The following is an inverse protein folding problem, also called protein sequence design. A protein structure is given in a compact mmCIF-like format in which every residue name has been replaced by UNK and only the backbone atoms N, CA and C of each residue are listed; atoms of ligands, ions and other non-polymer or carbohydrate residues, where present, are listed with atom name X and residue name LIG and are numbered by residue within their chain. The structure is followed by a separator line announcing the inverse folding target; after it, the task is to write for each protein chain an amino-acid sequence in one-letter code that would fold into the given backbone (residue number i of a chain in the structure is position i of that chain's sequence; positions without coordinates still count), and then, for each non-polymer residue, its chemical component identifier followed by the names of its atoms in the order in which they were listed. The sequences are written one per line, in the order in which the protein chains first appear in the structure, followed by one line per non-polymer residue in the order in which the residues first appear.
data_IF_836980781948
#
_entry.id   IF_836980781948
#
_cell.length_a   1.000
_cell.length_b   1.000
_cell.length_c   1.000
_cell.angle_alpha   90.00
_cell.angle_beta   90.00
_cell.angle_gamma   90.00
#
_symmetry.space_group_name_H-M   'P 1'
#
loop_
_entity.id
_entity.type
_entity.pdbx_description
1 polymer ?
#
# COMPACT_ATOMS: atom_id res chain seq x y z
N UNK A 1 1.82 -24.09 8.59
CA UNK A 1 0.69 -24.05 9.36
C UNK A 1 0.36 -22.71 8.30
N UNK A 2 -1.48 -22.09 9.15
CA UNK A 2 -1.94 -20.78 8.16
C UNK A 2 -0.93 -19.62 8.21
N UNK A 3 0.17 -19.40 9.21
CA UNK A 3 0.72 -18.32 9.47
C UNK A 3 1.65 -18.44 7.63
N UNK A 4 2.61 -19.52 7.53
CA UNK A 4 3.59 -19.93 6.83
C UNK A 4 2.54 -19.49 5.48
N UNK A 5 1.03 -19.74 5.20
CA UNK A 5 0.55 -19.91 3.78
C UNK A 5 0.35 -17.90 3.91
N UNK A 6 -0.19 -17.52 4.61
CA UNK A 6 -0.01 -15.79 4.69
C UNK A 6 1.33 -15.52 4.44
N UNK A 7 2.36 -16.13 5.16
CA UNK A 7 3.66 -14.92 4.91
C UNK A 7 4.09 -15.20 2.72
N UNK A 8 3.85 -16.37 2.28
CA UNK A 8 3.53 -16.22 1.16
C UNK A 8 2.45 -15.48 0.06
N UNK A 9 1.09 -15.94 0.59
CA UNK A 9 0.39 -14.99 0.01
C UNK A 9 0.98 -12.98 0.42
N UNK A 10 1.14 -12.44 0.76
CA UNK A 10 1.66 -11.20 1.25
C UNK A 10 3.26 -11.14 0.87
N UNK A 11 3.85 -11.83 0.54
CA UNK A 11 5.22 -12.13 0.11
C UNK A 11 4.73 -11.91 -1.99
N UNK A 12 3.70 -12.59 -2.20
CA UNK A 12 3.60 -12.80 -3.65
C UNK A 12 2.99 -10.89 -3.90
N UNK A 13 1.98 -10.54 -2.98
CA UNK A 13 1.23 -9.55 -3.45
C UNK A 13 2.29 -8.39 -3.24
N UNK A 14 3.22 -8.78 -2.56
CA UNK A 14 4.37 -7.57 -2.44
C UNK A 14 5.53 -7.47 -3.70
N UNK A 15 5.23 -8.52 -3.97
CA UNK A 15 6.18 -8.85 -5.71
C UNK A 15 4.91 -8.43 -6.72
N UNK A 16 3.38 -8.51 -6.79
CA UNK A 16 2.76 -7.49 -7.42
C UNK A 16 2.52 -6.41 -7.54
N UNK A 17 2.85 -5.61 -6.40
CA UNK A 17 3.05 -4.28 -6.21
C UNK A 17 4.46 -3.68 -6.81
N UNK A 18 5.24 -4.51 -6.76
CA UNK A 18 6.89 -3.82 -6.95
C UNK A 18 6.42 -4.15 -8.62
N UNK A 19 6.15 -4.70 -9.41
CA UNK A 19 5.64 -5.07 -10.74
C UNK A 19 5.10 -3.60 -11.14
N UNK A 20 4.04 -3.48 -10.21
CA UNK A 20 3.43 -2.35 -10.67
C UNK A 20 3.86 -1.01 -10.18
N UNK A 21 4.91 -0.96 -9.49
CA UNK A 21 5.44 0.55 -9.24
C UNK A 21 4.67 1.04 -7.98
N UNK A 22 4.29 0.19 -7.18
CA UNK A 22 3.52 0.66 -5.65
C UNK A 22 4.38 -0.12 -5.04
N UNK A 23 5.54 1.19 -4.81
CA UNK A 23 6.23 0.79 -3.35
C UNK A 23 5.96 0.80 -1.71
N UNK A 24 4.95 1.82 -2.10
CA UNK A 24 4.47 2.00 -0.03
C UNK A 24 3.55 1.08 -0.06
N UNK A 25 2.82 0.37 -0.82
CA UNK A 25 1.98 -1.26 -0.85
C UNK A 25 2.68 -2.29 -0.86
N UNK A 26 3.66 -2.12 -1.17
CA UNK A 26 5.01 -3.23 -1.11
C UNK A 26 5.34 -3.17 0.29
N UNK A 27 6.01 -1.90 0.88
CA UNK A 27 6.36 -1.80 2.19
C UNK A 27 5.31 -2.09 3.01
N UNK A 28 4.07 -1.70 3.08
CA UNK A 28 2.84 -2.06 4.23
C UNK A 28 2.76 -3.22 4.07
N UNK A 29 3.17 -4.30 2.51
CA UNK A 29 2.89 -5.74 3.52
C UNK A 29 3.79 -6.50 4.15
N UNK A 30 4.95 -5.59 4.24
CA UNK A 30 6.30 -6.34 4.78
C UNK A 30 5.96 -6.04 6.15
N UNK A 31 5.20 -4.64 6.59
CA UNK A 31 5.03 -4.46 7.73
C UNK A 31 3.89 -5.37 8.32
N UNK A 32 2.89 -5.88 7.68
CA UNK A 32 2.14 -6.44 7.89
C UNK A 32 2.23 -7.90 8.71
N UNK A 33 3.21 -8.29 7.88
CA UNK A 33 3.84 -9.44 8.45
C UNK A 33 4.54 -9.05 9.71
N UNK A 34 5.15 -8.22 9.97
CA UNK A 34 5.71 -7.43 11.08
C UNK A 34 4.94 -7.79 12.54
N UNK A 35 3.36 -7.16 12.09
CA UNK A 35 2.28 -7.34 13.00
C UNK A 35 1.96 -8.47 13.38
N UNK A 36 1.70 -9.61 12.38
CA UNK A 36 1.24 -10.67 12.13
C UNK A 36 1.99 -11.77 13.51
N UNK A 37 3.83 -11.01 13.06
CA UNK A 37 4.85 -12.09 13.92
C UNK A 37 4.79 -11.77 15.43
N UNK A 38 4.63 -10.42 15.91
CA UNK A 38 4.61 -9.83 16.83
C UNK A 38 3.29 -10.12 17.93
N UNK A 39 2.15 -10.15 17.39
CA UNK A 39 0.75 -10.43 17.55
C UNK A 39 0.63 -11.93 18.09
N UNK A 40 1.81 -12.54 17.42
CA UNK A 40 1.65 -14.16 17.01
C UNK A 40 2.53 -14.59 18.71
N UNK A 41 3.62 -13.82 18.54
CA UNK A 41 4.76 -13.73 19.52
C UNK A 41 4.64 -13.22 21.36
N UNK A 42 3.57 -12.57 21.32
CA UNK A 42 2.71 -12.55 22.40
C UNK A 42 2.23 -13.27 23.08
N UNK A 43 1.76 -14.46 22.53
CA UNK A 43 1.07 -15.53 22.76
C UNK A 43 1.91 -17.06 22.87
N UNK A 44 2.44 -17.02 24.28
CA UNK A 44 3.38 -18.28 24.25
C UNK A 44 5.11 -18.39 23.67
N UNK A 45 5.77 -18.19 24.66
CA UNK A 45 7.61 -18.50 24.57
C UNK A 45 7.41 -20.42 24.23
N UNK A 46 6.74 -21.04 23.47
CA UNK A 46 6.60 -22.17 22.85
C UNK A 46 7.42 -22.24 21.58
N UNK A 47 8.94 -22.42 21.68
CA UNK A 47 9.81 -22.89 20.37
C UNK A 47 8.90 -23.72 19.72
N UNK A 48 8.44 -23.23 18.66
CA UNK A 48 8.07 -23.92 17.10
C UNK A 48 9.12 -24.95 16.76
N UNK A 49 9.12 -25.96 17.05
CA UNK A 49 10.57 -26.66 16.35
C UNK A 49 9.71 -27.34 15.10
N UNK A 50 9.52 -26.41 13.83
CA UNK A 50 9.99 -26.89 12.29
C UNK A 50 10.51 -28.04 11.96
N UNK A 51 10.36 -29.01 12.16
CA UNK A 51 11.23 -30.22 11.36
C UNK A 51 11.93 -29.92 9.81
N UNK A 52 13.08 -29.76 10.47
CA UNK A 52 13.98 -29.71 8.74
C UNK A 52 14.40 -28.18 8.44
N UNK A 53 13.90 -27.08 8.59
CA UNK A 53 14.25 -25.70 8.40
C UNK A 53 14.86 -24.83 9.34
N UNK A 54 16.24 -23.91 9.39
CA UNK A 54 16.70 -23.39 10.39
C UNK A 54 15.44 -22.71 11.00
N UNK A 55 15.66 -22.37 12.54
CA UNK A 55 14.37 -21.70 13.18
C UNK A 55 14.80 -20.48 13.40
N UNK A 56 14.50 -19.63 12.76
CA UNK A 56 14.18 -18.26 12.56
C UNK A 56 13.60 -17.42 13.99
N UNK A 57 14.09 -17.10 14.26
CA UNK A 57 13.74 -16.82 15.74
C UNK A 57 13.30 -15.30 15.14
N UNK A 58 11.20 -15.08 15.86
CA UNK A 58 10.35 -14.16 15.65
C UNK A 58 11.25 -12.90 15.52
N UNK A 59 12.18 -12.17 15.98
CA UNK A 59 13.10 -11.14 15.95
C UNK A 59 13.59 -10.80 14.99
N UNK A 60 14.10 -12.12 14.62
CA UNK A 60 14.64 -12.24 13.13
C UNK A 60 14.09 -11.72 12.29
N UNK A 61 13.24 -12.82 12.21
CA UNK A 61 11.81 -12.80 11.01
C UNK A 61 11.54 -11.11 11.02
N UNK A 62 11.26 -10.72 11.78
CA UNK A 62 10.88 -9.54 12.02
C UNK A 62 11.91 -8.03 11.59
N UNK A 63 13.13 -8.34 12.07
CA UNK A 63 14.29 -7.71 11.20
C UNK A 63 14.71 -7.30 9.82
N UNK A 64 14.20 -9.06 9.45
CA UNK A 64 14.29 -9.10 7.73
C UNK A 64 13.12 -8.59 7.05
N UNK A 65 11.72 -8.22 7.89
CA UNK A 65 10.76 -7.36 7.02
C UNK A 65 10.68 -6.25 6.93
N UNK A 66 11.42 -5.66 8.61
CA UNK A 66 11.82 -4.49 8.47
C UNK A 66 13.41 -3.99 7.32
N UNK A 67 13.76 -4.70 6.96
CA UNK A 67 14.68 -4.43 5.91
C UNK A 67 14.43 -4.21 4.42
N UNK A 68 12.92 -5.12 4.46
CA UNK A 68 12.51 -5.64 2.81
C UNK A 68 11.78 -4.05 2.59
N UNK A 69 10.81 -3.72 3.88
CA UNK A 69 10.46 -2.47 3.68
C UNK A 69 11.27 -1.13 3.24
N UNK A 70 12.15 -1.04 4.24
CA UNK A 70 13.21 0.18 4.09
C UNK A 70 13.57 0.00 2.39
N UNK A 71 13.99 -1.17 1.92
CA UNK A 71 14.35 -1.26 0.74
C UNK A 71 13.68 -1.27 -0.42
N UNK A 72 12.29 -1.42 -0.21
CA UNK A 72 11.06 -0.61 -1.25
C UNK A 72 10.78 0.56 -1.40
N UNK A 73 10.99 1.13 -0.17
CA UNK A 73 11.01 3.01 -0.20
C UNK A 73 12.50 3.44 -0.27
N UNK A 74 13.33 2.62 -0.92
CA UNK A 74 14.75 3.24 -1.03
C UNK A 74 14.43 4.34 -2.37
N UNK A 75 15.73 5.00 -2.50
CA UNK A 75 15.91 5.96 -3.55
C UNK A 75 16.11 5.06 -4.79
N UNK A 76 17.19 3.74 -4.52
CA UNK A 76 17.30 2.91 -5.54
C UNK A 76 16.19 1.63 -6.24
N UNK A 77 15.40 1.40 -5.59
CA UNK A 77 14.23 1.10 -6.12
C UNK A 77 13.11 1.46 -7.40
N UNK A 78 13.30 2.98 -7.30
CA UNK A 78 12.47 3.66 -7.99
C UNK A 78 13.07 3.41 -9.43
N UNK A 79 12.03 2.80 -10.61
CA UNK A 79 12.50 2.60 -12.04
C UNK A 79 13.61 3.41 -12.62
N UNK A 80 14.26 3.10 -13.09
CA UNK A 80 15.76 3.45 -13.57
C UNK A 80 15.35 4.47 -14.92
N UNK A 81 13.85 4.73 -15.44
CA UNK A 81 13.51 5.78 -16.03
C UNK A 81 12.73 7.16 -15.78
N UNK A 82 13.39 7.03 -14.42
CA UNK A 82 13.84 8.14 -14.09
C UNK A 82 15.08 8.73 -13.08
N UNK A 83 15.80 8.32 -13.80
CA UNK A 83 17.34 8.66 -13.35
C UNK A 83 17.79 10.40 -12.60
N UNK A 84 16.95 10.97 -12.09
CA UNK A 84 16.84 11.61 -10.88
C UNK A 84 16.35 11.89 -9.43
N UNK A 85 15.74 10.72 -9.05
CA UNK A 85 14.61 10.85 -8.12
C UNK A 85 16.00 10.11 -6.96
N UNK A 86 16.59 11.16 -6.55
CA UNK A 86 17.63 10.31 -5.09
C UNK A 86 16.85 10.21 -3.71
N UNK A 87 15.59 10.88 -3.91
CA UNK A 87 15.05 10.93 -2.63
C UNK A 87 14.25 9.86 -2.39
N UNK A 88 14.38 9.46 -1.04
CA UNK A 88 12.51 8.33 -0.16
C UNK A 88 11.34 8.52 -0.67
N UNK A 89 10.63 7.45 -1.59
CA UNK A 89 9.23 7.70 -1.50
C UNK A 89 8.38 7.94 -0.61
N UNK A 90 8.80 7.73 0.75
CA UNK A 90 7.72 7.63 1.44
C UNK A 90 8.75 8.15 2.52
N UNK A 91 9.58 9.25 3.08
CA UNK A 91 10.54 9.77 4.03
C UNK A 91 9.90 9.05 5.76
N UNK A 92 8.92 9.74 5.80
CA UNK A 92 8.10 10.05 7.32
C UNK A 92 8.14 8.36 7.38
N UNK A 93 7.42 7.20 6.93
CA UNK A 93 7.55 5.84 7.11
C UNK A 93 8.83 5.70 7.22
N UNK A 94 9.81 5.65 6.00
CA UNK A 94 10.76 5.10 6.19
C UNK A 94 11.49 5.79 7.73
N UNK A 95 11.72 7.04 8.29
CA UNK A 95 12.16 6.61 9.53
C UNK A 95 11.23 6.03 11.11
N UNK A 96 9.82 6.24 10.56
CA UNK A 96 8.83 5.20 11.94
C UNK A 96 9.80 3.69 11.61
N UNK A 97 9.83 3.29 10.18
CA UNK A 97 10.29 1.65 10.41
C UNK A 97 11.62 1.26 10.77
N UNK A 98 12.20 2.66 10.62
CA UNK A 98 13.60 2.88 11.38
C UNK A 98 14.40 2.75 12.15
N UNK A 99 13.37 3.43 13.12
CA UNK A 99 12.95 3.34 14.54
C UNK A 99 12.50 2.29 15.23
N UNK A 100 11.04 1.86 14.70
CA UNK A 100 11.05 0.41 14.92
C UNK A 100 12.01 -0.65 15.05
N UNK A 101 12.63 -1.04 13.88
CA UNK A 101 13.94 -1.67 13.59
C UNK A 101 15.38 -1.09 14.46
N UNK A 102 15.23 -0.10 15.18
CA UNK A 102 16.27 0.14 16.02
C UNK A 102 16.39 -0.55 17.40
N UNK A 103 14.81 -0.36 17.81
CA UNK A 103 14.30 -1.11 19.31
C UNK A 103 14.61 -2.68 19.12
N UNK A 104 14.01 -3.22 17.60
CA UNK A 104 14.54 -4.64 17.64
C UNK A 104 16.39 -5.12 17.54
N UNK A 105 16.60 -4.27 16.78
CA UNK A 105 18.31 -4.60 17.10
C UNK A 105 18.43 -4.32 18.55
N UNK A 106 18.40 -3.86 18.74
CA UNK A 106 18.94 -3.21 20.50
C UNK A 106 18.19 -4.21 21.06
N UNK A 107 17.34 -4.64 21.22
CA UNK A 107 16.84 -5.78 22.11
C UNK A 107 17.61 -7.03 21.44
N UNK A 108 17.65 -7.46 20.63
CA UNK A 108 18.83 -8.82 19.89
C UNK A 108 20.27 -8.49 19.58
N UNK A 109 20.62 -7.16 20.64
CA UNK A 109 22.15 -6.86 20.70
C UNK A 109 22.68 -7.30 19.18
N UNK A 110 22.19 -6.68 18.01
CA UNK A 110 22.54 -6.81 16.68
C UNK A 110 23.32 -5.37 16.52
N UNK A 111 24.23 -4.94 17.10
CA UNK A 111 24.70 -3.47 16.76
C UNK A 111 25.15 -3.37 15.44
N UNK A 112 25.65 -4.57 14.67
CA UNK A 112 25.63 -4.03 13.02
C UNK A 112 24.71 -3.47 12.48
N UNK A 113 23.55 -4.06 12.73
CA UNK A 113 22.37 -4.05 12.02
C UNK A 113 21.47 -2.32 12.47
N UNK A 114 21.90 -2.02 14.04
CA UNK A 114 21.58 -0.94 14.40
C UNK A 114 22.60 -0.17 14.09
N UNK A 115 23.71 0.01 13.82
CA UNK A 115 24.70 1.13 13.12
C UNK A 115 24.02 1.51 11.25
N UNK A 116 23.60 0.22 10.76
CA UNK A 116 23.24 -0.03 9.18
C UNK A 116 21.88 1.25 9.27
N UNK A 117 21.35 0.89 10.24
CA UNK A 117 19.67 1.52 10.53
C UNK A 117 20.42 3.12 10.81
N UNK A 118 21.09 3.49 11.58
CA UNK A 118 21.16 4.78 11.94
C UNK A 118 21.45 5.51 10.36
N UNK A 119 22.43 5.03 9.73
CA UNK A 119 23.18 5.57 8.71
C UNK A 119 21.41 5.62 7.24
N UNK A 120 20.75 5.02 7.45
CA UNK A 120 19.80 4.63 6.43
C UNK A 120 18.53 6.04 7.43
N UNK A 121 18.56 6.11 8.39
CA UNK A 121 17.66 7.56 9.14
C UNK A 121 18.71 9.04 8.93
N UNK A 122 19.54 8.72 8.50
CA UNK A 122 20.70 9.87 7.92
C UNK A 122 20.34 10.53 6.86
N UNK A 123 20.80 9.27 6.00
CA UNK A 123 20.39 9.16 4.57
C UNK A 123 18.41 9.70 4.29
N UNK A 124 17.59 9.23 5.20
CA UNK A 124 16.33 9.97 4.68
C UNK A 124 16.34 11.01 4.97
N UNK A 125 16.63 11.78 6.19
CA UNK A 125 17.09 12.77 7.07
C UNK A 125 17.25 14.01 5.94
N UNK A 126 18.73 13.57 5.10
CA UNK A 126 19.51 14.37 4.21
C UNK A 126 18.63 14.56 3.31
N UNK A 127 17.75 13.23 2.46
CA UNK A 127 16.97 13.69 1.32
C UNK A 127 15.50 14.61 1.47
N UNK A 128 15.10 14.46 2.48
CA UNK A 128 14.03 15.42 3.27
C UNK A 128 14.50 16.80 3.45
N UNK A 129 15.59 17.28 4.17
CA UNK A 129 16.19 18.67 3.94
C UNK A 129 16.97 19.16 2.72
N UNK A 130 16.97 18.46 1.70
CA UNK A 130 17.57 18.90 0.36
C UNK A 130 16.03 19.24 -0.68
N UNK A 131 14.86 18.47 -0.03
CA UNK A 131 14.02 18.75 -0.55
C UNK A 131 12.94 19.78 -0.37
N UNK A 132 13.42 20.27 0.94
CA UNK A 132 12.89 21.59 1.55
C UNK A 132 13.79 23.15 1.03
N UNK A 133 14.95 22.44 1.26
CA UNK A 133 15.74 23.67 0.58
C UNK A 133 15.06 24.39 -0.69
N UNK A 134 14.47 23.66 -1.57
CA UNK A 134 14.40 23.80 -3.05
C UNK A 134 12.92 24.62 -3.65
N UNK A 135 12.12 24.61 -2.30
CA UNK A 135 10.61 24.96 -2.64
C UNK A 135 9.91 25.46 -1.20
N UNK A 136 9.19 26.76 -1.36
CA UNK A 136 7.91 26.77 -0.24
C UNK A 136 7.16 25.66 -0.55
N UNK A 137 6.96 25.43 1.29
CA UNK A 137 5.61 23.70 1.76
C UNK A 137 4.67 24.13 0.77
N UNK A 138 4.13 25.04 0.17
CA UNK A 138 2.71 24.93 -0.91
C UNK A 138 2.53 25.16 -1.78
N UNK A 139 4.29 24.46 -2.69
CA UNK A 139 4.46 23.69 -4.37
C UNK A 139 5.00 22.36 -4.21
N UNK A 140 4.88 21.67 -3.16
CA UNK A 140 4.89 19.81 -3.08
C UNK A 140 3.46 19.21 -3.75
N UNK A 141 4.11 18.88 -5.12
CA UNK A 141 3.32 17.85 -5.80
C UNK A 141 2.81 17.15 -4.87
N UNK A 142 1.28 16.79 -5.32
CA UNK A 142 0.47 16.22 -4.40
C UNK A 142 1.19 14.92 -4.64
N UNK A 143 0.99 13.32 -3.37
CA UNK A 143 1.71 12.23 -4.15
C UNK A 143 1.01 11.25 -4.37
N UNK A 144 -0.47 11.42 -4.05
CA UNK A 144 -1.49 10.37 -4.58
C UNK A 144 -2.88 11.14 -4.56
N UNK A 145 -3.54 10.52 -5.86
CA UNK A 145 -5.14 11.60 -6.05
C UNK A 145 -5.78 10.11 -5.39
N UNK A 146 -6.88 10.17 -5.12
CA UNK A 146 -8.13 9.32 -4.36
C UNK A 146 -9.52 9.66 -5.67
N UNK A 147 -10.00 8.13 -5.62
CA UNK A 147 -11.35 8.04 -6.57
C UNK A 147 -12.48 7.42 -5.60
N UNK A 148 -13.29 7.92 -5.20
CA UNK A 148 -14.80 6.95 -4.69
C UNK A 148 -15.19 6.04 -6.09
N UNK A 149 -15.27 5.27 -6.18
CA UNK A 149 -15.27 4.19 -7.12
C UNK A 149 -16.56 3.03 -6.76
N UNK A 150 -17.90 3.59 -7.64
CA UNK A 150 -18.76 2.17 -7.61
C UNK A 150 -19.00 1.48 -8.79
N UNK A 151 -18.86 0.35 -8.58
CA UNK A 151 -19.69 -0.60 -10.15
C UNK A 151 -21.16 -1.01 -9.40
N UNK A 152 -22.26 -0.68 -10.53
CA UNK A 152 -23.39 -0.90 -10.15
C UNK A 152 -24.35 -1.47 -11.27
N UNK A 153 -25.58 -2.11 -11.71
CA UNK A 153 -26.07 -2.70 -12.64
C UNK A 153 -26.44 -4.04 -12.41
N UNK A 154 -26.55 -4.59 -13.21
CA UNK A 154 -26.96 -6.08 -12.84
C UNK A 154 -26.66 -7.01 -13.94
N UNK A 155 -25.53 -7.97 -13.44
CA UNK A 155 -25.01 -9.12 -14.13
C UNK A 155 -25.79 -10.35 -13.61
N UNK A 156 -25.96 -10.87 -14.80
CA UNK A 156 -26.05 -12.82 -14.90
C UNK A 156 -25.18 -13.58 -14.26
N UNK A 157 -23.84 -13.46 -13.81
CA UNK A 157 -22.47 -13.84 -13.38
C UNK A 157 -22.36 -12.29 -12.04
N UNK A 158 -21.86 -13.51 -11.09
CA UNK A 158 -21.79 -13.30 -9.80
C UNK A 158 -19.80 -12.13 -10.12
N UNK A 159 -20.64 -10.24 -10.46
CA UNK A 159 -19.21 -9.74 -10.38
C UNK A 159 -19.16 -9.86 -8.63
N UNK A 160 -18.07 -9.92 -8.32
CA UNK A 160 -17.44 -9.25 -6.75
C UNK A 160 -17.77 -7.85 -6.66
N UNK A 161 -17.64 -7.56 -5.49
CA UNK A 161 -18.00 -6.30 -5.23
C UNK A 161 -19.14 -5.60 -5.63
N UNK A 162 -20.24 -5.79 -6.04
CA UNK A 162 -21.22 -5.32 -6.92
C UNK A 162 -22.16 -4.37 -6.24
N UNK A 163 -22.34 -3.24 -6.60
CA UNK A 163 -22.83 -2.11 -5.66
C UNK A 163 -22.13 -2.09 -4.07
N UNK A 164 -20.80 -2.19 -3.86
CA UNK A 164 -19.98 -1.73 -3.41
C UNK A 164 -19.15 -0.56 -3.40
N UNK A 165 -18.87 0.42 -2.51
CA UNK A 165 -17.74 1.47 -2.71
C UNK A 165 -16.91 1.23 -2.06
N UNK A 166 -15.73 1.92 -3.07
CA UNK A 166 -14.06 1.80 -2.67
C UNK A 166 -13.72 3.12 -2.85
N UNK A 167 -12.70 3.13 -1.90
CA UNK A 167 -11.70 4.43 -2.21
C UNK A 167 -10.77 4.12 -2.95
N UNK A 168 -10.07 4.21 -4.33
CA UNK A 168 -8.87 3.73 -4.72
C UNK A 168 -8.01 5.40 -5.01
N UNK A 169 -7.01 4.53 -4.11
CA UNK A 169 -5.21 5.35 -4.15
C UNK A 169 -4.93 5.28 -5.65
N UNK A 170 -4.71 6.15 -6.59
CA UNK A 170 -3.51 6.50 -7.60
C UNK A 170 -2.76 7.21 -7.44
N UNK A 171 -1.89 7.38 -8.60
CA UNK A 171 -0.84 8.24 -9.15
C UNK A 171 -1.29 9.61 -8.78
N UNK A 172 -0.92 10.52 -8.82
CA UNK A 172 -1.07 12.17 -8.64
C UNK A 172 -1.69 12.78 -9.82
N UNK A 173 -0.63 12.08 -10.86
CA UNK A 173 -0.97 12.69 -11.96
C UNK A 173 -2.47 11.88 -12.68
N UNK A 174 -2.89 10.83 -12.26
CA UNK A 174 -3.83 10.17 -12.79
C UNK A 174 -5.24 10.64 -12.49
N UNK A 175 -5.72 10.43 -13.85
CA UNK A 175 -6.96 11.04 -14.70
C UNK A 175 -8.11 10.01 -14.37
N UNK A 176 -9.43 10.71 -14.15
CA UNK A 176 -10.76 9.78 -13.59
C UNK A 176 -10.64 9.03 -15.06
N UNK A 177 -10.24 9.29 -16.42
CA UNK A 177 -10.64 8.53 -17.42
C UNK A 177 -9.35 7.71 -18.19
N UNK A 178 -8.03 7.60 -17.09
CA UNK A 178 -7.42 6.62 -16.60
C UNK A 178 -7.87 5.65 -15.65
N UNK A 179 -8.65 6.02 -14.90
CA UNK A 179 -9.08 5.42 -13.95
C UNK A 179 -10.01 4.32 -14.26
N UNK A 180 -11.32 5.30 -15.14
CA UNK A 180 -12.11 4.19 -15.34
C UNK A 180 -11.80 3.13 -16.68
N UNK A 181 -10.66 3.97 -17.42
CA UNK A 181 -10.12 2.77 -18.90
C UNK A 181 -9.68 1.58 -18.26
N UNK A 182 -8.81 1.94 -16.82
CA UNK A 182 -8.40 0.73 -16.33
C UNK A 182 -9.04 -0.48 -15.41
N UNK A 183 -10.52 0.34 -14.67
CA UNK A 183 -11.45 -1.05 -14.20
C UNK A 183 -12.20 -1.41 -15.95
N UNK A 184 -12.40 -0.50 -16.65
CA UNK A 184 -13.22 -1.56 -17.53
C UNK A 184 -12.53 -2.59 -18.33
N UNK A 185 -11.34 -2.11 -18.39
CA UNK A 185 -9.77 -3.30 -18.73
C UNK A 185 -9.83 -4.49 -17.95
N UNK A 186 -10.00 -4.09 -16.73
CA UNK A 186 -10.42 -5.52 -15.69
C UNK A 186 -11.59 -5.76 -15.75
N UNK A 187 -12.45 -5.21 -15.66
CA UNK A 187 -14.11 -6.21 -15.80
C UNK A 187 -13.89 -6.71 -17.24
N UNK A 188 -13.89 -6.18 -18.64
CA UNK A 188 -13.60 -7.07 -19.32
C UNK A 188 -12.43 -8.14 -19.51
N UNK A 189 -11.76 -8.32 -18.61
CA UNK A 189 -10.49 -9.09 -19.31
C UNK A 189 -11.31 -10.39 -18.21
N UNK A 190 -12.01 -9.88 -16.89
CA UNK A 190 -12.20 -11.40 -15.91
C UNK A 190 -13.60 -11.64 -16.66
N UNK A 191 -14.16 -10.79 -17.30
CA UNK A 191 -16.39 -10.99 -17.47
C UNK A 191 -15.93 -10.61 -18.92
N UNK A 192 -15.64 -11.36 -19.75
CA UNK A 192 -15.88 -10.80 -21.49
C UNK A 192 -16.94 -10.84 -21.98
N UNK A 193 -18.41 -11.43 -21.63
CA UNK A 193 -19.45 -11.37 -21.78
C UNK A 193 -20.56 -9.71 -20.79
N UNK A 194 -19.94 -9.04 -20.10
CA UNK A 194 -20.17 -7.98 -19.29
C UNK A 194 -20.13 -6.85 -20.44
N UNK A 195 -21.24 -5.95 -20.44
CA UNK A 195 -21.07 -4.72 -21.00
C UNK A 195 -20.59 -3.61 -20.27
N UNK A 196 -19.56 -3.07 -20.17
CA UNK A 196 -19.12 -1.89 -19.39
C UNK A 196 -19.38 -0.81 -19.80
N UNK A 197 -20.30 0.02 -19.20
CA UNK A 197 -20.59 1.54 -19.37
C UNK A 197 -19.94 2.28 -18.51
N UNK A 198 -19.83 3.98 -18.74
CA UNK A 198 -19.27 4.84 -17.64
C UNK A 198 -20.87 5.37 -17.51
N UNK A 199 -20.73 5.52 -15.51
CA UNK A 199 -21.98 6.24 -15.53
C UNK A 199 -21.99 7.75 -16.10
N UNK A 200 -22.65 8.43 -16.63
CA UNK A 200 -23.23 9.62 -17.35
C UNK A 200 -24.61 9.74 -15.88
N UNK A 201 -23.93 11.20 -15.40
CA UNK A 201 -25.36 11.81 -13.77
C UNK A 201 -26.32 11.90 -14.82
N UNK A 202 -26.50 11.73 -16.55
CA UNK A 202 -27.45 12.20 -17.01
C UNK A 202 -28.77 11.34 -17.10
N UNK A 203 -28.76 9.90 -16.79
CA UNK A 203 -29.58 8.92 -16.52
C UNK A 203 -29.02 7.77 -16.36
N UNK A 204 -29.36 6.72 -15.10
CA UNK A 204 -29.68 5.41 -14.86
C UNK A 204 -30.49 5.03 -15.91
N UNK A 205 -30.90 5.00 -17.03
CA UNK A 205 -31.47 4.00 -18.13
C UNK A 205 -31.77 3.06 -16.96
N UNK A 206 -32.77 2.40 -16.41
CA UNK A 206 -32.86 1.09 -16.14
C UNK A 206 -33.04 0.25 -16.73
N UNK A 207 -31.77 -0.15 -17.66
CA UNK A 207 -31.80 -1.31 -19.26
C UNK A 207 -32.17 -2.74 -18.04
N UNK A 208 -33.25 -2.92 -18.61
CA UNK A 208 -33.74 -4.42 -18.80
C UNK A 208 -32.33 -5.57 -19.21
N UNK A 209 -31.00 -4.66 -19.83
CA UNK A 209 -30.49 -5.93 -20.16
C UNK A 209 -29.57 -6.36 -19.00
N UNK A 210 -29.75 -7.60 -18.75
CA UNK A 210 -28.59 -8.57 -18.00
C UNK A 210 -27.81 -8.70 -18.51
N UNK A 211 -26.47 -8.34 -17.70
CA UNK A 211 -25.03 -7.87 -18.43
C UNK A 211 -24.79 -6.65 -18.65
N UNK A 212 -25.22 -5.84 -18.36
CA UNK A 212 -24.81 -4.21 -18.05
C UNK A 212 -24.33 -4.03 -16.99
N UNK A 213 -22.86 -3.28 -16.41
CA UNK A 213 -22.53 -2.68 -15.39
C UNK A 213 -22.26 -1.59 -15.39
N UNK A 214 -22.28 -0.57 -14.57
CA UNK A 214 -22.04 0.69 -14.69
C UNK A 214 -20.95 1.01 -13.50
N UNK A 215 -19.63 2.03 -13.81
CA UNK A 215 -18.68 2.24 -13.57
C UNK A 215 -18.82 3.63 -12.87
N UNK A 216 -19.26 4.27 -11.67
CA UNK A 216 -18.82 5.40 -11.10
C UNK A 216 -17.59 5.85 -10.18
N UNK A 217 -16.81 6.29 -11.12
CA UNK A 217 -15.98 6.98 -10.73
C UNK A 217 -15.65 8.51 -10.85
N UNK A 218 -15.46 9.40 -9.09
CA UNK A 218 -15.69 9.85 -8.62
C UNK A 218 -14.15 10.51 -7.57
N UNK A 219 -13.62 11.71 -8.21
CA UNK A 219 -12.24 12.46 -7.43
C UNK A 219 -12.75 12.79 -6.16
N UNK A 220 -11.72 12.24 -5.01
CA UNK A 220 -12.12 12.59 -3.86
C UNK A 220 -10.67 13.60 -2.95
N UNK A 221 -10.55 14.17 -1.85
CA UNK A 221 -9.76 14.75 -1.06
C UNK A 221 -10.02 14.41 -0.28
N UNK A 222 -8.80 14.01 0.47
CA UNK A 222 -8.64 13.66 1.87
C UNK A 222 -8.91 14.65 2.61
N UNK A 223 -10.02 14.42 3.41
CA UNK A 223 -10.33 15.09 4.82
C UNK A 223 -9.23 15.01 5.90
N UNK A 224 -8.81 15.79 6.39
CA UNK A 224 -7.67 15.83 7.26
C UNK A 224 -8.84 16.66 8.45
N UNK A 225 -7.97 16.20 10.30
CA UNK A 225 -8.61 16.69 11.22
C UNK A 225 -7.41 17.09 12.46
N UNK A 226 -7.83 18.24 12.96
CA UNK A 226 -6.99 18.78 13.85
C UNK A 226 -5.83 19.80 13.59
N UNK A 227 -5.18 20.53 14.60
CA UNK A 227 -4.00 21.74 14.37
C UNK A 227 -3.13 21.58 13.01
N UNK A 228 -2.44 20.71 12.62
CA UNK A 228 -1.71 20.02 12.08
C UNK A 228 -2.39 19.26 10.83
N UNK A 229 -3.61 19.43 10.42
CA UNK A 229 -4.18 18.65 9.15
C UNK A 229 -3.45 17.62 8.94
N UNK A 230 -3.22 16.60 9.64
CA UNK A 230 -2.65 15.54 8.87
C UNK A 230 -3.21 13.98 10.09
N UNK A 231 -4.56 14.21 10.75
CA UNK A 231 -5.18 13.06 11.23
C UNK A 231 -6.38 12.78 10.58
N UNK A 232 -6.44 11.76 9.92
CA UNK A 232 -7.74 11.48 8.96
C UNK A 232 -8.51 11.23 10.30
N UNK A 233 -10.08 11.74 9.64
CA UNK A 233 -11.44 11.33 9.80
C UNK A 233 -11.72 10.04 10.24
N UNK A 234 -11.41 9.16 11.10
CA UNK A 234 -11.80 7.89 11.62
C UNK A 234 -13.04 8.04 12.27
N UNK A 235 -14.05 8.06 11.37
CA UNK A 235 -15.60 7.54 12.06
C UNK A 235 -15.56 6.52 11.99
N UNK A 236 -15.53 5.19 12.99
CA UNK A 236 -15.64 3.54 12.72
C UNK A 236 -17.03 3.63 11.86
N UNK A 237 -16.95 3.73 10.49
CA UNK A 237 -17.37 2.94 9.37
C UNK A 237 -16.89 1.88 8.97
N UNK A 238 -17.29 0.68 9.07
CA UNK A 238 -16.75 -0.40 8.07
C UNK A 238 -16.08 -0.10 6.59
N UNK A 239 -15.06 0.38 6.97
CA UNK A 239 -14.48 0.45 5.28
C UNK A 239 -13.58 0.41 5.20
N UNK A 240 -12.97 -1.07 4.63
CA UNK A 240 -12.16 -1.86 4.09
C UNK A 240 -11.34 -1.15 2.86
N UNK A 241 -10.43 -0.14 3.31
CA UNK A 241 -9.24 0.36 2.25
C UNK A 241 -8.40 -0.77 2.04
N UNK A 242 -8.89 -1.32 0.65
CA UNK A 242 -8.13 -2.27 -0.19
C UNK A 242 -7.09 -1.47 -1.25
#
# INVERSE_FOLDING_TARGET
GLFDVHVKFIDALARVHVQCGQFAEAAKCKLHLVDMATTRGGGNNNHGRSRGGRVVSTDEFVLVQYKLALTYLSPQHGNAVASSVTSWAMPDMALAIAQDMLAVCHKVQNYVEYATTLKIMDSVVAGVLAQQRGKPDDDAPPVSRYFLVAIVGSASTNVPDLGIEFIYKRSAFCHVSEMMASIESGLNASFPHLKVKPISMAKLDASTDTDTVYVKATPVEPMFVGDCGRTFMYEPVCMTII
#
